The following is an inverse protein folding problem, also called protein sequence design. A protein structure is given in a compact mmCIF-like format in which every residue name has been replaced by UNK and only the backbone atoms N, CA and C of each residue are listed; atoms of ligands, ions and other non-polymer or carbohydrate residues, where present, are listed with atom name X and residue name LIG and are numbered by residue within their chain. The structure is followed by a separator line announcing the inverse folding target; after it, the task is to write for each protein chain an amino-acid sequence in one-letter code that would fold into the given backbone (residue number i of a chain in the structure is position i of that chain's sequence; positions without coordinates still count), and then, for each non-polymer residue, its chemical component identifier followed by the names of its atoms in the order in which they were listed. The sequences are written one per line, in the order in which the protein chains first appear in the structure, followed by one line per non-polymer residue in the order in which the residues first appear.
data_IF_678193068426
#
_entry.id   IF_678193068426
#
_cell.length_a   1.000
_cell.length_b   1.000
_cell.length_c   1.000
_cell.angle_alpha   90.00
_cell.angle_beta   90.00
_cell.angle_gamma   90.00
#
_symmetry.space_group_name_H-M   'P 1'
#
loop_
_entity.id
_entity.type
_entity.pdbx_description
1 polymer ?
#
# COMPACT_ATOMS: atom_id res chain seq x y z
N UNK A 1 19.01 -25.73 2.03
CA UNK A 1 18.98 -24.37 2.90
C UNK A 1 18.44 -24.62 4.34
N UNK A 2 19.53 -24.58 5.36
CA UNK A 2 19.13 -24.83 6.81
C UNK A 2 18.25 -23.36 6.87
N UNK A 3 17.44 -24.03 7.80
CA UNK A 3 16.71 -23.26 8.59
C UNK A 3 16.52 -22.06 9.26
N UNK A 4 18.01 -22.00 9.74
CA UNK A 4 19.40 -21.22 10.01
C UNK A 4 19.09 -19.98 9.42
N UNK A 5 19.60 -20.41 8.02
CA UNK A 5 19.68 -19.39 7.44
C UNK A 5 18.71 -18.61 6.84
N UNK A 6 17.27 -19.57 6.94
CA UNK A 6 15.92 -18.71 6.65
C UNK A 6 15.69 -17.75 7.80
N UNK A 7 16.17 -18.04 9.12
CA UNK A 7 15.45 -17.24 9.95
C UNK A 7 16.46 -15.88 10.18
N UNK A 8 17.41 -15.78 9.72
CA UNK A 8 18.74 -15.10 9.79
C UNK A 8 18.14 -13.61 8.42
N UNK A 9 17.98 -14.31 7.10
CA UNK A 9 17.34 -13.73 5.66
C UNK A 9 16.28 -13.13 6.49
N UNK A 10 14.91 -13.75 7.14
CA UNK A 10 13.89 -12.68 7.52
C UNK A 10 14.57 -11.70 8.66
N UNK A 11 15.35 -11.82 9.14
CA UNK A 11 15.63 -11.05 10.96
C UNK A 11 16.05 -9.65 9.77
N UNK A 12 17.19 -9.74 8.51
CA UNK A 12 17.93 -8.78 8.03
C UNK A 12 16.64 -7.77 7.13
N UNK A 13 15.51 -8.78 6.60
CA UNK A 13 14.37 -8.30 6.36
C UNK A 13 14.04 -6.93 7.40
N UNK A 14 13.25 -7.82 8.21
CA UNK A 14 12.77 -6.66 9.92
C UNK A 14 13.56 -5.81 9.79
N UNK A 15 14.96 -5.96 10.02
CA UNK A 15 16.06 -4.84 10.58
C UNK A 15 15.99 -3.84 9.54
N UNK A 16 15.66 -4.10 8.10
CA UNK A 16 16.00 -3.21 7.02
C UNK A 16 14.61 -2.93 6.85
N UNK A 17 13.54 -3.04 7.16
CA UNK A 17 12.65 -2.57 7.44
C UNK A 17 12.21 -1.50 8.69
N UNK A 18 12.63 -1.74 9.66
CA UNK A 18 12.73 -1.12 10.78
C UNK A 18 13.83 -0.20 10.43
N UNK A 19 14.75 -0.05 10.16
CA UNK A 19 15.71 1.14 9.88
C UNK A 19 14.86 2.17 9.11
N UNK A 20 14.33 1.54 7.96
CA UNK A 20 13.50 2.62 6.94
C UNK A 20 12.69 3.45 7.30
N UNK A 21 12.19 2.68 8.39
CA UNK A 21 10.92 2.87 9.35
C UNK A 21 11.16 4.08 10.29
N UNK A 22 12.21 3.79 11.06
CA UNK A 22 12.98 4.92 11.93
C UNK A 22 13.81 6.08 11.17
N UNK A 23 14.63 5.67 9.70
CA UNK A 23 14.49 6.74 9.02
C UNK A 23 14.13 7.64 8.31
N UNK A 24 12.58 7.03 8.29
CA UNK A 24 11.54 8.03 7.44
C UNK A 24 11.12 8.75 8.59
N UNK A 25 10.76 8.19 10.19
CA UNK A 25 10.02 8.83 11.08
C UNK A 25 11.06 10.53 11.49
N UNK A 26 12.24 10.05 11.24
CA UNK A 26 13.24 10.78 11.88
C UNK A 26 13.55 11.96 11.32
N UNK A 27 13.62 11.85 9.59
CA UNK A 27 13.39 12.45 8.85
C UNK A 27 12.09 13.50 8.50
N UNK A 28 11.12 12.78 8.73
CA UNK A 28 9.76 13.75 9.56
C UNK A 28 10.09 14.20 10.56
N UNK A 29 10.36 14.42 11.35
CA UNK A 29 10.73 14.93 12.31
C UNK A 29 11.34 16.28 12.30
N UNK A 30 12.66 15.85 11.77
CA UNK A 30 13.81 17.19 11.48
C UNK A 30 12.66 17.96 10.16
N UNK A 31 12.01 17.76 9.55
CA UNK A 31 12.02 18.66 8.44
C UNK A 31 10.65 19.69 8.82
N UNK A 32 9.52 18.93 9.95
CA UNK A 32 8.95 20.03 10.92
C UNK A 32 9.55 21.16 11.55
N UNK A 33 10.94 20.02 12.33
CA UNK A 33 11.13 20.75 12.96
C UNK A 33 12.37 21.94 12.59
N UNK A 34 12.96 22.01 11.62
CA UNK A 34 13.43 23.47 10.85
C UNK A 34 12.95 24.11 10.37
N UNK A 35 11.61 23.72 9.81
CA UNK A 35 10.28 24.22 9.28
C UNK A 35 10.28 25.52 10.16
N UNK A 36 9.45 25.35 11.47
CA UNK A 36 9.10 25.44 12.74
C UNK A 36 10.43 27.03 13.28
N UNK A 37 11.57 26.46 13.27
CA UNK A 37 12.43 27.20 13.90
C UNK A 37 12.47 28.50 13.00
N UNK A 38 12.48 27.85 11.36
CA UNK A 38 12.53 28.98 10.09
C UNK A 38 11.39 30.09 10.32
N UNK A 39 10.12 29.53 10.86
CA UNK A 39 9.18 30.44 10.44
C UNK A 39 9.39 30.86 11.95
N UNK A 40 9.58 31.09 13.24
CA UNK A 40 9.79 31.45 14.45
C UNK A 40 10.84 32.65 13.86
N UNK A 41 11.32 33.15 13.40
CA UNK A 41 12.36 33.69 12.90
C UNK A 41 11.33 34.92 12.35
N UNK A 42 10.59 34.47 11.56
CA UNK A 42 9.80 35.11 10.24
C UNK A 42 8.50 35.63 10.63
N UNK A 43 7.93 34.97 12.30
CA UNK A 43 6.33 35.14 12.84
C UNK A 43 6.76 36.27 13.64
N UNK A 44 7.93 36.72 14.06
CA UNK A 44 7.87 38.45 14.81
C UNK A 44 6.91 39.71 14.73
N UNK A 45 6.34 39.10 13.51
CA UNK A 45 5.90 40.79 12.29
C UNK A 45 3.78 40.21 12.55
N UNK A 46 3.82 39.03 12.45
CA UNK A 46 2.19 38.79 12.58
C UNK A 46 1.30 37.58 13.29
N UNK A 47 0.45 38.19 14.31
CA UNK A 47 -0.35 37.54 15.29
C UNK A 47 -1.22 36.51 14.21
N UNK A 48 -0.67 35.30 13.63
CA UNK A 48 -1.42 33.91 13.39
C UNK A 48 -1.84 33.14 14.11
N UNK A 49 -3.38 33.27 14.23
CA UNK A 49 -3.93 32.19 14.66
C UNK A 49 -3.76 31.05 14.25
N UNK A 50 -3.65 29.97 15.25
CA UNK A 50 -3.22 28.51 15.04
C UNK A 50 -4.41 28.19 14.69
N UNK A 51 -4.62 28.16 13.74
CA UNK A 51 -5.88 27.08 13.31
C UNK A 51 -5.32 25.82 13.43
N UNK A 52 -6.31 25.09 14.84
CA UNK A 52 -6.38 23.73 14.59
C UNK A 52 -6.83 22.76 13.74
N UNK A 53 -6.11 21.99 13.18
CA UNK A 53 -6.08 20.98 11.52
C UNK A 53 -6.45 20.03 12.60
N UNK A 54 -7.83 19.56 11.87
CA UNK A 54 -8.69 18.56 12.36
C UNK A 54 -8.66 17.73 10.89
N UNK A 55 -9.03 16.79 10.87
CA UNK A 55 -9.03 15.56 9.57
C UNK A 55 -10.38 16.00 8.50
N UNK A 56 -11.44 16.35 9.54
CA UNK A 56 -12.87 17.00 9.07
C UNK A 56 -12.63 18.12 8.03
N UNK A 57 -11.91 19.57 8.77
CA UNK A 57 -11.52 20.45 7.59
C UNK A 57 -10.58 19.91 6.51
N UNK A 58 -9.53 19.18 6.34
CA UNK A 58 -9.06 18.82 5.19
C UNK A 58 -10.16 18.19 4.33
N UNK A 59 -10.88 17.09 4.82
CA UNK A 59 -12.18 16.71 3.95
C UNK A 59 -13.26 17.71 3.51
N UNK A 60 -13.87 18.92 4.02
CA UNK A 60 -14.49 19.84 3.93
C UNK A 60 -13.97 21.11 2.75
N UNK A 61 -12.66 21.22 3.01
CA UNK A 61 -11.95 21.86 2.17
C UNK A 61 -12.19 20.75 0.07
N UNK A 62 -12.55 19.53 0.15
CA UNK A 62 -12.83 19.02 -0.73
C UNK A 62 -14.27 18.93 -1.43
N UNK A 63 -14.96 19.54 -0.45
CA UNK A 63 -16.45 19.26 -0.94
C UNK A 63 -16.63 20.70 -1.23
N UNK A 64 -16.25 21.82 -0.40
CA UNK A 64 -16.45 23.03 -0.86
C UNK A 64 -15.64 24.08 -2.43
N UNK A 65 -15.01 22.74 -3.28
CA UNK A 65 -14.05 23.54 -4.35
C UNK A 65 -15.25 22.34 -5.47
N UNK A 66 -15.61 23.10 -6.40
CA UNK A 66 -16.42 22.53 -7.47
C UNK A 66 -15.22 21.67 -8.68
N UNK A 67 -15.57 20.62 -8.67
CA UNK A 67 -14.96 19.29 -9.52
C UNK A 67 -14.35 20.10 -11.07
N UNK A 68 -13.39 20.58 -11.23
CA UNK A 68 -13.03 20.54 -12.60
C UNK A 68 -12.36 19.39 -12.61
N UNK A 69 -13.50 18.29 -13.53
CA UNK A 69 -13.37 17.10 -13.24
C UNK A 69 -12.31 16.28 -14.51
N UNK A 70 -11.86 17.20 -15.30
CA UNK A 70 -10.76 16.93 -16.56
C UNK A 70 -9.28 16.62 -16.15
N UNK A 71 -8.90 16.82 -15.27
CA UNK A 71 -7.34 16.37 -14.98
C UNK A 71 -7.37 14.99 -14.11
N UNK A 72 -8.51 13.99 -13.59
CA UNK A 72 -8.65 12.99 -12.59
C UNK A 72 -7.83 11.35 -13.39
N UNK A 73 -8.13 11.81 -14.39
CA UNK A 73 -7.73 10.19 -16.02
C UNK A 73 -6.58 10.25 -16.24
N UNK A 74 -5.61 11.33 -15.80
CA UNK A 74 -4.45 11.22 -16.12
C UNK A 74 -3.51 10.64 -14.67
N UNK A 75 -3.99 10.72 -13.58
CA UNK A 75 -3.72 10.22 -12.19
C UNK A 75 -3.75 8.60 -12.22
N UNK A 76 -4.83 8.39 -12.81
CA UNK A 76 -5.47 6.72 -13.03
C UNK A 76 -4.58 6.33 -13.90
N UNK A 77 -4.35 6.95 -15.24
CA UNK A 77 -3.44 6.30 -16.36
C UNK A 77 -2.33 5.84 -15.89
N UNK A 78 -1.55 7.07 -15.06
CA UNK A 78 -0.44 7.21 -14.31
C UNK A 78 0.07 5.82 -13.46
N UNK A 79 -1.18 5.63 -12.58
CA UNK A 79 -0.80 4.48 -11.75
C UNK A 79 -1.44 3.10 -12.09
N UNK A 80 -2.22 3.48 -13.26
CA UNK A 80 -2.27 1.90 -14.75
C UNK A 80 -1.02 1.36 -15.23
N UNK A 81 -0.47 2.55 -15.14
CA UNK A 81 1.42 2.70 -16.01
C UNK A 81 2.13 1.76 -15.14
N UNK A 82 1.89 2.65 -14.10
CA UNK A 82 3.35 2.06 -12.86
C UNK A 82 3.04 0.60 -12.67
N UNK A 83 1.73 0.59 -12.01
CA UNK A 83 1.30 -1.28 -12.26
C UNK A 83 1.48 -2.11 -12.98
N UNK A 84 1.17 -1.84 -14.35
CA UNK A 84 1.75 -2.59 -15.35
C UNK A 84 3.36 -2.68 -15.47
N UNK A 85 3.92 -1.51 -15.56
CA UNK A 85 5.74 -1.70 -15.50
C UNK A 85 6.19 -2.78 -14.70
N UNK A 86 5.83 -2.05 -13.48
CA UNK A 86 6.07 -2.85 -12.06
C UNK A 86 5.48 -4.33 -12.37
N UNK A 87 4.62 -4.67 -12.49
CA UNK A 87 3.62 -6.08 -12.70
C UNK A 87 4.81 -7.07 -13.74
N UNK A 88 4.89 -6.20 -14.75
CA UNK A 88 6.07 -7.11 -16.09
C UNK A 88 7.19 -7.53 -15.20
N UNK A 89 7.88 -6.10 -14.22
CA UNK A 89 9.56 -5.93 -13.98
C UNK A 89 9.23 -7.16 -12.86
N UNK A 90 8.21 -7.58 -11.88
CA UNK A 90 7.58 -8.14 -11.07
C UNK A 90 8.07 -10.01 -11.63
N UNK A 91 7.71 -10.44 -12.79
CA UNK A 91 8.23 -11.70 -13.32
C UNK A 91 9.59 -11.95 -13.76
N UNK A 92 10.29 -11.51 -14.01
CA UNK A 92 11.47 -11.35 -13.86
C UNK A 92 12.18 -10.73 -12.25
N UNK A 93 12.16 -9.79 -11.83
CA UNK A 93 12.81 -10.07 -10.26
C UNK A 93 12.13 -10.07 -9.29
N UNK A 94 11.43 -11.63 -9.08
CA UNK A 94 9.73 -11.47 -7.91
C UNK A 94 10.56 -10.64 -6.23
N UNK A 95 11.40 -10.65 -5.65
CA UNK A 95 11.63 -10.62 -4.42
C UNK A 95 11.98 -9.46 -4.65
N UNK A 96 12.96 -8.84 -5.30
CA UNK A 96 13.32 -7.37 -5.48
C UNK A 96 12.36 -6.60 -6.07
N UNK A 97 11.50 -6.84 -6.39
CA UNK A 97 10.60 -5.61 -6.86
C UNK A 97 9.51 -5.57 -5.79
N UNK A 98 8.93 -6.98 -4.80
CA UNK A 98 8.02 -6.95 -3.70
C UNK A 98 8.78 -6.31 -2.39
N UNK A 99 10.10 -6.62 -2.21
CA UNK A 99 10.42 -6.10 -1.26
C UNK A 99 11.41 -4.28 -1.29
N UNK A 100 11.08 -3.91 -2.86
CA UNK A 100 11.51 -2.89 -3.43
C UNK A 100 10.01 -1.51 -2.67
N UNK A 101 8.85 -2.43 -3.17
CA UNK A 101 8.00 -1.93 -2.77
C UNK A 101 7.19 -1.82 -1.64
N UNK A 102 7.59 -2.69 -0.95
CA UNK A 102 7.29 -2.96 0.58
C UNK A 102 7.87 -1.53 1.54
N UNK A 103 9.65 -1.88 0.90
CA UNK A 103 9.98 -0.60 1.90
C UNK A 103 10.05 1.06 1.49
N UNK A 104 9.63 1.02 0.31
CA UNK A 104 9.13 2.30 -0.54
C UNK A 104 8.15 2.58 0.31
N UNK A 105 7.21 1.99 0.39
CA UNK A 105 5.82 1.84 1.45
C UNK A 105 5.86 2.28 2.69
N UNK A 106 6.69 1.66 3.11
CA UNK A 106 7.59 2.01 4.31
C UNK A 106 8.01 3.01 5.04
N UNK A 107 8.72 3.44 3.79
CA UNK A 107 9.31 4.42 3.81
C UNK A 107 8.66 6.20 4.32
N UNK A 108 7.74 5.85 2.82
CA UNK A 108 6.43 6.83 2.88
C UNK A 108 5.63 7.40 3.72
N UNK A 109 5.03 6.01 4.33
CA UNK A 109 4.29 6.24 5.46
C UNK A 109 4.74 6.58 7.25
N UNK A 110 6.02 5.76 7.28
CA UNK A 110 6.98 6.18 8.48
C UNK A 110 7.57 8.03 8.59
N UNK A 111 7.43 8.62 7.28
CA UNK A 111 8.04 10.22 7.19
C UNK A 111 6.68 10.53 7.90
N UNK A 112 5.18 10.90 6.97
CA UNK A 112 4.35 10.95 7.00
C UNK A 112 3.98 11.01 8.52
N UNK A 113 4.19 9.48 9.59
CA UNK A 113 3.44 9.40 10.79
C UNK A 113 4.28 10.26 11.82
N UNK A 114 5.79 10.07 11.44
CA UNK A 114 6.43 11.30 12.08
C UNK A 114 5.82 12.75 12.18
N UNK A 115 5.86 13.58 11.19
CA UNK A 115 5.58 14.46 10.74
C UNK A 115 4.19 14.59 11.86
N UNK A 116 3.00 14.09 11.28
CA UNK A 116 1.76 14.04 12.10
C UNK A 116 1.65 13.66 13.94
N UNK A 117 2.75 12.76 14.14
CA UNK A 117 3.11 12.73 16.11
C UNK A 117 3.58 14.08 16.01
N UNK A 118 4.49 14.69 15.77
CA UNK A 118 5.26 15.91 16.12
C UNK A 118 4.07 16.74 15.97
N UNK A 119 3.07 16.91 15.14
CA UNK A 119 2.21 17.97 14.68
C UNK A 119 1.17 17.91 16.31
N UNK A 120 0.79 16.63 16.38
CA UNK A 120 0.04 16.12 17.51
C UNK A 120 0.47 16.65 18.71
N UNK A 121 1.89 16.73 19.04
CA UNK A 121 2.33 16.25 20.68
C UNK A 121 2.40 17.99 20.86
N UNK A 122 2.71 18.76 19.74
CA UNK A 122 2.63 20.50 19.56
C UNK A 122 1.20 20.91 19.28
N UNK A 123 0.37 20.40 19.35
CA UNK A 123 -1.03 20.79 19.88
C UNK A 123 -1.89 21.38 18.50
N UNK A 124 -0.99 21.28 17.30
CA UNK A 124 -1.51 21.62 15.84
C UNK A 124 -2.36 21.12 14.91
N UNK A 125 -2.40 19.33 15.91
CA UNK A 125 -3.59 18.68 15.08
C UNK A 125 -4.73 18.67 15.88
N UNK A 126 -5.64 18.45 16.38
CA UNK A 126 -6.82 18.34 17.07
C UNK A 126 -7.91 17.08 16.56
N UNK A 127 -7.84 15.77 17.23
CA UNK A 127 -9.47 14.71 17.18
C UNK A 127 -8.96 13.57 17.04
N UNK A 128 -9.90 12.90 17.56
CA UNK A 128 -9.76 11.00 17.56
C UNK A 128 -9.25 10.92 15.76
N UNK A 129 -9.61 11.38 14.88
CA UNK A 129 -9.59 11.32 13.50
C UNK A 129 -8.46 10.42 13.19
N UNK A 130 -6.76 11.40 14.01
CA UNK A 130 -5.96 11.73 13.48
C UNK A 130 -4.94 10.20 14.54
N UNK A 131 -5.59 9.81 15.65
CA UNK A 131 -5.14 8.86 16.71
C UNK A 131 -5.51 7.94 15.39
N UNK A 132 -6.97 7.37 14.62
CA UNK A 132 -7.44 6.32 14.12
C UNK A 132 -6.42 6.04 12.59
N UNK A 133 -6.06 7.31 12.15
CA UNK A 133 -5.05 7.17 11.29
C UNK A 133 -3.67 6.56 11.58
N UNK A 134 -3.28 6.85 12.37
CA UNK A 134 -1.93 6.05 12.79
C UNK A 134 -1.57 4.54 13.23
N UNK A 135 -3.25 4.87 13.97
CA UNK A 135 -3.84 3.10 14.04
C UNK A 135 -3.87 2.27 12.83
N UNK A 136 -4.82 3.00 11.84
CA UNK A 136 -4.50 2.24 10.65
C UNK A 136 -3.33 2.06 10.06
N UNK A 137 -2.60 3.08 9.97
CA UNK A 137 -0.81 2.65 9.60
C UNK A 137 -0.14 1.50 10.21
N UNK A 138 -0.34 1.42 11.32
CA UNK A 138 0.19 0.48 12.12
C UNK A 138 0.15 -0.86 11.71
N UNK A 139 -1.76 -0.77 11.55
CA UNK A 139 -2.34 -1.86 11.21
C UNK A 139 -2.09 -2.51 9.72
N UNK A 140 -2.11 -1.59 8.95
CA UNK A 140 -1.58 -1.31 7.62
C UNK A 140 -0.63 -2.20 7.27
N UNK A 141 0.75 -1.80 8.17
CA UNK A 141 1.83 -1.89 7.99
C UNK A 141 2.17 -3.43 8.36
N UNK A 142 1.57 -4.03 9.64
CA UNK A 142 1.58 -5.17 9.82
C UNK A 142 1.04 -5.99 9.13
N UNK A 143 -0.45 -6.14 8.44
CA UNK A 143 -0.74 -6.87 7.79
C UNK A 143 -0.01 -7.15 5.83
N UNK A 144 0.48 -6.10 5.65
CA UNK A 144 0.71 -5.66 4.59
C UNK A 144 2.32 -6.49 4.61
N UNK A 145 3.11 -6.48 5.78
CA UNK A 145 4.31 -7.51 6.13
C UNK A 145 4.07 -8.80 5.63
N UNK A 146 2.88 -9.32 6.17
CA UNK A 146 2.63 -10.71 6.46
C UNK A 146 2.08 -11.34 4.88
N UNK A 147 1.02 -10.70 4.34
CA UNK A 147 1.13 -10.46 2.82
C UNK A 147 1.89 -10.74 1.77
N UNK A 148 3.18 -10.02 1.98
CA UNK A 148 4.55 -10.08 1.91
C UNK A 148 5.17 -11.62 1.56
N UNK A 149 4.83 -11.79 2.97
CA UNK A 149 5.91 -13.01 3.17
C UNK A 149 5.41 -14.40 2.45
N UNK A 150 3.65 -13.74 2.28
CA UNK A 150 3.03 -14.92 1.86
C UNK A 150 2.89 -14.74 0.20
N UNK A 151 3.69 -13.76 -0.08
CA UNK A 151 3.87 -13.75 -1.72
C UNK A 151 5.18 -14.40 -2.29
N UNK A 152 6.16 -14.36 -1.26
CA UNK A 152 7.24 -14.74 -1.51
C UNK A 152 7.43 -16.18 -0.98
N UNK A 153 6.62 -16.91 0.03
CA UNK A 153 6.36 -18.27 0.20
C UNK A 153 4.72 -18.33 0.60
N UNK A 154 3.98 -18.60 -0.95
CA UNK A 154 2.71 -19.27 -0.31
C UNK A 154 2.42 -20.54 0.22
N UNK A 155 1.22 -20.49 0.65
CA UNK A 155 0.81 -21.79 1.73
C UNK A 155 0.26 -22.74 0.32
N UNK A 156 -0.12 -22.56 -0.62
CA UNK A 156 -0.63 -23.32 -1.53
C UNK A 156 0.61 -22.99 -2.46
N UNK A 157 1.56 -23.64 -3.39
CA UNK A 157 2.16 -23.04 -4.73
C UNK A 157 3.08 -24.11 -5.18
N UNK A 158 2.88 -24.12 -6.58
CA UNK A 158 3.41 -25.12 -7.57
C UNK A 158 5.08 -25.41 -7.18
N UNK A 159 5.73 -26.49 -7.57
CA UNK A 159 7.13 -26.96 -7.03
C UNK A 159 8.11 -25.90 -7.41
N UNK A 160 8.03 -25.66 -8.35
CA UNK A 160 8.76 -24.60 -9.39
C UNK A 160 8.24 -23.05 -8.99
N UNK A 161 7.18 -22.55 -8.45
CA UNK A 161 7.46 -21.54 -8.35
C UNK A 161 8.96 -20.61 -7.54
N UNK A 162 9.45 -20.85 -6.82
CA UNK A 162 10.83 -20.49 -6.18
C UNK A 162 11.49 -20.22 -7.39
N UNK A 163 11.51 -21.07 -8.45
CA UNK A 163 12.75 -20.49 -9.58
C UNK A 163 12.21 -19.90 -10.52
N UNK A 164 11.06 -19.49 -10.62
CA UNK A 164 10.45 -19.11 -11.60
C UNK A 164 10.64 -17.84 -12.64
N UNK A 165 11.19 -16.56 -11.23
CA UNK A 165 12.10 -15.26 -11.85
C UNK A 165 13.69 -16.11 -12.82
N UNK A 166 14.20 -17.25 -12.42
CA UNK A 166 15.49 -17.71 -13.16
C UNK A 166 14.75 -18.53 -14.10
N UNK A 167 14.25 -19.32 -14.01
CA UNK A 167 13.58 -19.60 -15.62
C UNK A 167 12.98 -18.82 -16.35
N UNK A 168 12.46 -18.08 -16.00
CA UNK A 168 11.78 -16.88 -17.20
C UNK A 168 13.39 -15.75 -17.52
N UNK A 169 14.78 -15.65 -16.86
CA UNK A 169 15.32 -15.06 -16.60
C UNK A 169 16.17 -15.83 -18.11
N UNK A 170 16.30 -17.14 -17.49
CA UNK A 170 17.08 -18.10 -18.80
C UNK A 170 16.48 -18.11 -20.03
N UNK A 171 14.99 -18.68 -20.07
CA UNK A 171 14.17 -19.39 -21.13
C UNK A 171 13.00 -18.43 -21.51
N UNK A 172 12.85 -16.86 -21.29
CA UNK A 172 12.04 -16.25 -21.41
C UNK A 172 10.66 -16.41 -20.81
N UNK A 173 9.58 -15.91 -21.38
CA UNK A 173 8.48 -16.36 -20.75
C UNK A 173 7.43 -17.30 -21.49
N UNK A 174 8.18 -18.13 -22.79
CA UNK A 174 7.69 -18.94 -23.65
C UNK A 174 8.23 -20.85 -22.80
N UNK A 175 9.46 -20.63 -22.03
CA UNK A 175 10.08 -21.50 -21.50
C UNK A 175 9.19 -21.40 -20.42
N UNK A 176 8.13 -21.03 -19.70
CA UNK A 176 7.79 -21.40 -18.65
C UNK A 176 6.89 -22.67 -18.95
N UNK A 177 6.39 -22.93 -20.24
CA UNK A 177 5.87 -24.18 -20.26
C UNK A 177 6.30 -25.70 -20.63
N UNK A 178 7.77 -25.35 -20.55
CA UNK A 178 8.65 -26.58 -20.48
C UNK A 178 8.61 -27.19 -18.50
N UNK A 179 8.12 -25.92 -17.85
CA UNK A 179 8.27 -26.35 -16.70
C UNK A 179 7.44 -26.59 -15.42
N UNK A 180 6.13 -25.25 -16.16
CA UNK A 180 4.82 -25.64 -15.43
C UNK A 180 3.76 -26.02 -16.15
N UNK A 181 2.50 -26.98 -15.37
CA UNK A 181 1.75 -27.21 -15.94
C UNK A 181 0.28 -25.93 -16.60
N UNK A 182 -0.32 -26.26 -17.20
CA UNK A 182 -1.39 -25.31 -17.27
C UNK A 182 -2.09 -25.34 -15.90
N UNK A 183 -2.58 -26.16 -15.09
CA UNK A 183 -2.82 -25.84 -14.16
C UNK A 183 -1.58 -24.66 -13.00
N UNK A 184 -0.49 -24.61 -13.20
CA UNK A 184 0.49 -23.83 -12.80
C UNK A 184 0.42 -22.45 -13.18
N UNK A 185 0.16 -22.54 -13.87
CA UNK A 185 0.14 -21.49 -15.10
C UNK A 185 -1.22 -20.68 -14.34
N UNK A 186 -2.48 -21.17 -13.93
CA UNK A 186 -3.58 -20.34 -13.77
C UNK A 186 -3.50 -19.77 -12.38
N UNK A 187 -2.87 -20.86 -11.42
CA UNK A 187 -2.13 -20.50 -10.37
C UNK A 187 -1.50 -19.17 -10.05
N UNK A 188 -0.50 -19.14 -10.94
CA UNK A 188 0.54 -18.09 -10.87
C UNK A 188 -0.43 -16.51 -11.35
N UNK A 189 -1.28 -16.89 -12.58
CA UNK A 189 -1.92 -15.84 -13.07
C UNK A 189 -2.87 -15.40 -11.87
N UNK A 190 -3.40 -16.17 -10.63
CA UNK A 190 -4.05 -15.03 -9.71
C UNK A 190 -3.14 -14.89 -8.60
N UNK A 191 -2.17 -15.76 -8.22
CA UNK A 191 -0.83 -14.99 -7.32
C UNK A 191 -0.44 -13.67 -8.12
N UNK A 192 -0.22 -13.84 -9.30
CA UNK A 192 0.57 -12.39 -9.96
C UNK A 192 -0.94 -11.62 -9.56
N UNK A 193 -2.27 -11.40 -10.26
CA UNK A 193 -3.28 -10.71 -9.68
C UNK A 193 -3.27 -10.12 -8.41
N UNK A 194 -3.03 -11.26 -7.10
CA UNK A 194 -2.94 -10.81 -5.73
C UNK A 194 -1.98 -9.68 -5.36
N UNK A 195 -0.67 -10.17 -6.19
CA UNK A 195 0.89 -8.91 -5.97
C UNK A 195 0.34 -7.75 -6.52
N UNK A 196 -0.66 -7.40 -7.50
CA UNK A 196 -1.14 -6.40 -8.60
C UNK A 196 -1.62 -5.52 -7.29
N UNK A 197 -2.77 -6.23 -6.83
CA UNK A 197 -3.66 -5.48 -5.75
C UNK A 197 -3.10 -5.26 -5.13
N UNK A 198 -2.17 -5.76 -3.64
CA UNK A 198 -1.32 -5.43 -2.84
C UNK A 198 -0.43 -4.25 -3.26
N UNK A 199 0.39 -3.99 -4.27
CA UNK A 199 1.16 -2.90 -4.95
C UNK A 199 -0.09 -1.88 -5.41
N UNK A 200 -1.35 -1.88 -5.59
CA UNK A 200 -2.41 -1.15 -6.06
C UNK A 200 -2.76 -0.32 -4.06
N UNK A 201 -2.68 -1.45 -3.26
CA UNK A 201 -3.02 -0.78 -1.90
C UNK A 201 -1.94 -0.37 -1.69
N UNK A 202 -0.96 -0.35 -1.58
CA UNK A 202 0.15 0.41 -1.04
C UNK A 202 0.46 1.93 -1.96
N UNK A 203 -0.47 1.73 -3.10
CA UNK A 203 -0.24 3.41 -4.01
C UNK A 203 -1.39 3.95 -3.29
N UNK A 204 -2.41 3.44 -3.20
CA UNK A 204 -3.66 3.90 -2.72
C UNK A 204 -3.19 4.81 -1.40
N UNK A 205 -2.68 4.10 -0.51
CA UNK A 205 -2.27 4.40 1.16
C UNK A 205 -1.09 5.53 0.93
N UNK A 206 0.48 5.42 -0.05
CA UNK A 206 1.07 6.21 0.26
C UNK A 206 0.37 8.13 -0.38
N UNK A 207 -0.53 7.67 -1.44
CA UNK A 207 -1.48 8.96 -2.03
C UNK A 207 -1.81 9.55 -0.98
N UNK A 208 -2.74 8.70 -0.22
CA UNK A 208 -3.94 9.20 1.07
C UNK A 208 -2.76 10.02 2.26
N UNK A 209 -1.87 9.80 2.23
CA UNK A 209 -0.95 9.87 3.42
C UNK A 209 -0.25 11.28 2.96
N UNK A 210 0.06 11.11 1.67
CA UNK A 210 0.72 12.22 1.13
C UNK A 210 -0.17 13.74 1.43
N UNK A 211 -1.48 12.96 0.56
CA UNK A 211 -3.00 14.08 0.69
C UNK A 211 -2.75 14.89 2.18
N UNK A 212 -2.82 14.03 3.27
CA UNK A 212 -3.01 14.70 4.51
C UNK A 212 -1.81 15.37 4.90
N UNK A 213 -0.88 14.95 4.47
CA UNK A 213 0.22 15.29 5.00
C UNK A 213 0.57 16.81 4.36
N UNK A 214 -0.05 16.94 2.86
CA UNK A 214 0.19 17.78 2.21
C UNK A 214 -1.47 19.23 2.56
N UNK A 215 -2.18 18.82 2.56
CA UNK A 215 -3.07 19.36 3.05
C UNK A 215 -2.99 20.08 4.37
N UNK A 216 -2.80 19.36 5.48
CA UNK A 216 -2.37 19.67 7.00
C UNK A 216 -1.43 21.02 7.12
N UNK A 217 -0.15 21.09 6.18
CA UNK A 217 0.16 22.15 5.70
C UNK A 217 -0.43 23.32 5.38
N UNK A 218 -0.91 23.14 4.09
CA UNK A 218 -1.39 24.80 3.50
C UNK A 218 -2.53 24.72 4.79
N UNK A 219 -3.38 23.94 5.36
CA UNK A 219 -4.24 24.65 6.32
C UNK A 219 -3.58 25.48 7.98
N UNK A 220 -2.36 24.54 8.15
CA UNK A 220 -1.47 24.98 9.51
C UNK A 220 -0.92 26.73 9.16
N UNK A 221 -0.33 26.91 7.84
CA UNK A 221 0.16 27.47 7.18
C UNK A 221 0.01 28.61 6.18
N UNK A 222 -1.09 28.74 6.04
CA UNK A 222 -2.03 29.57 5.01
C UNK A 222 -0.57 29.32 3.36
N UNK A 223 -0.11 28.43 3.18
CA UNK A 223 0.67 28.02 2.13
C UNK A 223 -0.15 28.16 0.82
N UNK A 224 0.43 28.47 -0.39
CA UNK A 224 -0.45 28.36 -1.74
C UNK A 224 -0.42 27.07 -2.11
N UNK A 225 -1.90 26.44 -2.97
CA UNK A 225 -2.05 25.27 -2.88
C UNK A 225 -1.06 24.74 -3.92
N UNK A 226 -0.55 23.68 -3.17
CA UNK A 226 0.42 23.06 -3.98
C UNK A 226 -0.42 22.18 -5.17
N UNK A 227 0.12 22.20 -6.22
CA UNK A 227 -0.34 21.28 -7.54
C UNK A 227 -0.22 19.63 -7.14
N UNK A 228 0.45 19.11 -5.75
CA UNK A 228 0.04 17.93 -5.21
C UNK A 228 -1.02 17.71 -4.77
N UNK A 229 -1.20 18.70 -3.93
CA UNK A 229 -2.96 18.39 -3.00
C UNK A 229 -3.91 18.49 -3.94
N UNK A 230 -3.77 19.35 -4.67
CA UNK A 230 -4.99 19.32 -6.26
C UNK A 230 -5.05 17.72 -7.09
N UNK A 231 -3.72 17.29 -7.06
CA UNK A 231 -3.92 15.98 -7.64
C UNK A 231 -4.13 14.92 -6.51
N UNK A 232 -3.92 14.98 -5.43
CA UNK A 232 -4.16 13.80 -4.61
C UNK A 232 -5.71 14.06 -3.79
N UNK A 233 -6.24 15.08 -4.36
CA UNK A 233 -7.77 14.67 -3.56
C UNK A 233 -8.46 14.52 -3.68
N UNK A 234 -8.58 13.34 -4.45
CA UNK A 234 -9.17 11.96 -4.74
C UNK A 234 -9.32 11.05 -3.43
N UNK A 235 -8.38 11.45 -2.89
CA UNK A 235 -7.68 10.55 -1.49
C UNK A 235 -8.27 10.94 -0.20
N UNK A 236 -8.79 12.12 -0.52
CA UNK A 236 -9.36 12.95 1.02
C UNK A 236 -10.07 12.44 1.79
N UNK A 237 -10.82 11.21 1.16
CA UNK A 237 -12.07 9.87 1.81
C UNK A 237 -11.74 9.23 2.54
N UNK A 238 -11.49 9.51 4.10
CA UNK A 238 -10.67 9.08 4.85
C UNK A 238 -10.93 7.64 5.54
N UNK A 239 -12.54 7.28 5.21
CA UNK A 239 -12.97 6.01 5.75
C UNK A 239 -12.99 5.29 4.54
N UNK A 240 -13.69 6.18 3.57
CA UNK A 240 -13.71 5.11 2.10
C UNK A 240 -12.30 4.62 1.75
N UNK A 241 -10.73 5.24 1.60
CA UNK A 241 -9.45 4.31 1.63
C UNK A 241 -9.26 3.62 2.79
N UNK A 242 -9.74 3.49 3.57
CA UNK A 242 -9.37 2.42 5.01
C UNK A 242 -10.26 0.98 4.65
N UNK A 243 -11.31 1.41 4.29
CA UNK A 243 -12.70 0.32 4.12
C UNK A 243 -11.91 -0.46 2.28
N UNK A 244 -11.55 0.53 1.07
CA UNK A 244 -11.27 -0.01 0.22
C UNK A 244 -9.71 -0.81 0.28
N UNK A 245 -8.96 -0.15 0.84
CA UNK A 245 -7.58 -0.72 1.03
C UNK A 245 -7.76 -1.92 1.85
N UNK A 246 -8.83 -2.01 3.07
CA UNK A 246 -8.83 -3.37 3.52
C UNK A 246 -9.37 -4.78 3.17
N UNK A 247 -10.61 -4.39 2.10
CA UNK A 247 -10.80 -4.91 1.08
C UNK A 247 -9.49 -6.07 0.37
N UNK A 248 -8.72 -4.72 -0.54
CA UNK A 248 -7.95 -5.06 -1.49
C UNK A 248 -6.62 -5.56 -0.79
N UNK A 249 -6.53 -5.70 0.74
CA UNK A 249 -5.65 -6.47 1.38
C UNK A 249 -6.01 -7.63 1.23
N UNK A 250 -7.14 -8.07 1.88
CA UNK A 250 -7.99 -9.13 2.34
C UNK A 250 -8.01 -10.12 0.38
N UNK A 251 -8.50 -9.31 0.21
CA UNK A 251 -8.35 -10.09 -1.29
C UNK A 251 -6.92 -10.30 -2.11
N UNK A 252 -6.01 -9.27 -2.22
CA UNK A 252 -4.91 -9.53 -2.17
C UNK A 252 -3.95 -11.13 -1.42
N UNK A 253 -4.22 -11.03 -0.15
CA UNK A 253 -4.09 -12.12 0.75
C UNK A 253 -4.47 -13.47 0.21
N UNK A 254 -5.90 -13.74 -0.21
CA UNK A 254 -6.47 -14.90 -0.77
C UNK A 254 -5.30 -15.17 -1.76
N UNK A 255 -5.41 -14.29 -2.83
CA UNK A 255 -5.03 -14.55 -4.10
C UNK A 255 -2.93 -15.23 -3.63
N UNK A 256 -1.97 -14.44 -3.16
CA UNK A 256 -0.96 -14.56 -2.83
C UNK A 256 -0.61 -15.83 -2.19
N UNK A 257 -1.29 -16.56 -1.15
CA UNK A 257 -1.50 -17.21 -0.49
C UNK A 257 -1.55 -19.01 -1.38
N UNK A 258 -2.46 -18.82 -2.26
CA UNK A 258 -2.67 -19.57 -3.22
C UNK A 258 -4.03 -20.14 -2.80
N UNK A 259 -4.84 -19.88 -1.29
CA UNK A 259 -6.25 -20.00 -0.79
C UNK A 259 -7.24 -20.10 -1.76
N UNK A 260 -7.75 -18.93 -2.41
CA UNK A 260 -8.17 -18.42 -3.51
C UNK A 260 -8.04 -19.57 -4.85
N UNK A 261 -6.89 -19.62 -5.33
CA UNK A 261 -6.85 -21.25 -5.96
C UNK A 261 -7.67 -22.48 -5.37
N UNK A 262 -6.66 -22.67 -4.66
CA UNK A 262 -7.30 -24.12 -3.94
C UNK A 262 -8.81 -24.29 -4.37
N UNK A 263 -9.84 -23.06 -3.73
CA UNK A 263 -10.85 -22.87 -3.29
C UNK A 263 -11.47 -23.20 -4.39
N UNK A 264 -11.41 -22.14 -5.62
CA UNK A 264 -11.88 -22.13 -6.89
C UNK A 264 -11.40 -23.21 -7.95
N UNK A 265 -10.64 -23.98 -7.41
CA UNK A 265 -10.13 -25.14 -8.36
C UNK A 265 -10.67 -26.81 -7.92
N UNK A 266 -11.01 -27.01 -6.57
CA UNK A 266 -11.20 -27.84 -6.11
C UNK A 266 -12.23 -28.02 -5.02
N UNK A 267 -12.78 -27.11 -4.68
CA UNK A 267 -13.97 -26.96 -3.88
C UNK A 267 -15.24 -26.10 -4.29
N UNK A 268 -14.63 -25.35 -5.55
CA UNK A 268 -16.19 -24.68 -5.60
C UNK A 268 -16.42 -25.66 -6.95
N UNK A 269 -15.83 -26.31 -7.62
CA UNK A 269 -16.54 -27.69 -8.28
C UNK A 269 -17.38 -28.75 -7.86
N UNK A 270 -17.15 -28.84 -6.49
CA UNK A 270 -17.74 -29.82 -5.91
C UNK A 270 -19.53 -28.97 -5.35
N UNK A 271 -19.16 -27.60 -4.82
CA UNK A 271 -20.41 -27.08 -3.71
C UNK A 271 -21.16 -27.03 -5.03
N UNK A 272 -20.98 -26.04 -6.19
CA UNK A 272 -21.81 -26.09 -7.90
C UNK A 272 -22.58 -27.57 -8.24
N UNK A 273 -21.61 -28.80 -8.03
CA UNK A 273 -22.23 -29.95 -8.49
C UNK A 273 -23.27 -30.29 -7.49
N UNK A 274 -22.80 -30.14 -5.92
CA UNK A 274 -24.18 -30.62 -4.93
C UNK A 274 -25.16 -29.14 -4.69
N UNK A 275 -24.93 -28.08 -5.36
CA UNK A 275 -25.98 -27.31 -5.74
C UNK A 275 -26.98 -27.29 -6.53
N UNK A 276 -25.97 -27.75 -8.32
CA UNK A 276 -26.79 -28.50 -9.12
C UNK A 276 -28.14 -29.74 -8.60
N UNK A 277 -27.18 -30.61 -8.57
CA UNK A 277 -27.88 -31.67 -7.72
C UNK A 277 -28.87 -31.74 -7.21
N UNK A 278 -28.76 -31.32 -5.39
CA UNK A 278 -30.12 -30.44 -4.86
C UNK A 278 -31.18 -29.49 -5.25
N UNK A 279 -30.84 -28.68 -6.36
CA UNK A 279 -31.30 -28.09 -7.44
C UNK A 279 -32.74 -29.07 -8.05
N UNK A 280 -31.88 -30.16 -8.94
CA UNK A 280 -32.65 -31.08 -10.14
C UNK A 280 -32.91 -32.17 -9.63
N UNK A 281 -32.34 -33.15 -8.55
CA UNK A 281 -32.66 -34.17 -7.39
C UNK A 281 -33.74 -34.15 -6.29
N UNK A 282 -33.41 -32.82 -5.80
CA UNK A 282 -34.67 -32.19 -4.26
C UNK A 282 -33.47 -33.00 -3.17
N UNK A 283 -32.45 -33.56 -3.04
CA UNK A 283 -31.55 -34.33 -1.85
C UNK A 283 -30.94 -33.12 -1.32
#
# INVERSE_FOLDING_TARGET
MEFLEVIKLKQVDIYIALFTMFLGLILGLIVDFVKDKTQEKTRQSIHSHITSVTVTNIVEIQSNQINSSSNDEGLRLIIGVILFVTGIIYLFNRLEILNLFYYITVFIISLWSGKILYNLFNGKFYGWHWFANLVFYGVFFIATLYIVNKAITPNFSPKNFNLISRLINQNGLIGLREHFSFLDLRWFMFHFLGVILLFFSMIILSLSATYFAVMSNILSEDEPKSWFAKRTRKYAYFWRNIIIISILLCISYYLVSGNFFIWFEYQLPKEISFLINKILYGS
#
